data_IF_264124557497
#
_entry.id   IF_264124557497
#
_cell.length_a   1.000
_cell.length_b   1.000
_cell.length_c   1.000
_cell.angle_alpha   90.00
_cell.angle_beta   90.00
_cell.angle_gamma   90.00
#
_symmetry.space_group_name_H-M   'P 1'
#
loop_
_entity.id
_entity.type
_entity.pdbx_description
1 polymer ?
#
# COMPACT_ATOMS: atom_id res chain seq x y z
N UNK A 1 72.56 -63.54 -8.36
CA UNK A 1 71.97 -62.06 -8.35
C UNK A 1 72.82 -61.70 -9.65
N UNK A 2 72.36 -60.26 -10.19
CA UNK A 2 70.64 -59.07 -9.77
C UNK A 2 70.42 -58.89 -10.80
N UNK A 3 70.12 -59.21 -12.29
CA UNK A 3 70.12 -58.11 -13.28
C UNK A 3 68.49 -58.29 -13.69
N UNK A 4 67.85 -59.11 -13.43
CA UNK A 4 66.44 -59.48 -14.36
C UNK A 4 65.28 -58.47 -12.90
N UNK A 5 65.68 -58.53 -11.69
CA UNK A 5 65.16 -57.72 -10.68
C UNK A 5 64.90 -56.14 -10.67
N UNK A 6 66.48 -56.00 -11.47
CA UNK A 6 66.40 -54.37 -11.61
C UNK A 6 65.86 -53.86 -12.70
N UNK A 7 66.12 -54.33 -13.44
CA UNK A 7 65.13 -54.31 -14.59
C UNK A 7 63.38 -54.21 -14.68
N UNK A 8 62.92 -55.27 -14.20
CA UNK A 8 61.79 -55.07 -13.77
C UNK A 8 61.30 -53.67 -12.03
N UNK A 9 62.33 -53.39 -12.06
CA UNK A 9 61.94 -52.57 -10.82
C UNK A 9 62.03 -50.77 -11.07
N UNK A 10 62.66 -51.12 -12.48
CA UNK A 10 63.12 -49.74 -13.12
C UNK A 10 61.91 -49.80 -13.94
N UNK A 11 61.31 -50.64 -14.41
CA UNK A 11 59.63 -50.64 -15.56
C UNK A 11 58.74 -50.19 -14.36
N UNK A 12 58.58 -50.93 -13.51
CA UNK A 12 57.41 -50.47 -11.88
C UNK A 12 57.90 -49.48 -12.19
N UNK A 13 58.81 -48.62 -11.62
CA UNK A 13 59.74 -46.67 -11.59
C UNK A 13 58.74 -45.85 -12.36
N UNK A 14 58.71 -46.48 -13.44
CA UNK A 14 58.54 -45.86 -14.58
C UNK A 14 57.58 -45.58 -14.81
N UNK A 15 56.52 -46.57 -14.52
CA UNK A 15 55.01 -46.91 -14.76
C UNK A 15 54.16 -46.06 -13.21
N UNK A 16 55.16 -45.38 -12.26
CA UNK A 16 54.71 -44.84 -11.18
C UNK A 16 55.05 -43.27 -11.17
N UNK A 17 55.35 -42.69 -12.38
CA UNK A 17 55.84 -41.29 -12.60
C UNK A 17 55.39 -40.61 -13.98
N UNK A 18 54.01 -41.58 -14.17
CA UNK A 18 53.11 -40.66 -14.88
C UNK A 18 52.33 -39.46 -13.59
N UNK A 19 53.13 -38.36 -14.01
CA UNK A 19 52.24 -37.22 -13.52
C UNK A 19 50.88 -37.42 -14.14
N UNK A 20 49.95 -38.00 -13.04
CA UNK A 20 48.11 -37.70 -13.20
C UNK A 20 47.98 -36.52 -13.64
N UNK A 21 47.67 -36.08 -14.72
CA UNK A 21 47.07 -34.88 -14.96
C UNK A 21 46.18 -34.34 -14.54
N UNK A 22 47.27 -33.80 -13.20
CA UNK A 22 46.69 -32.80 -12.21
C UNK A 22 45.82 -31.69 -12.99
N UNK A 23 44.73 -32.25 -12.95
CA UNK A 23 43.04 -31.32 -13.62
C UNK A 23 43.61 -29.96 -13.27
N UNK A 24 44.01 -28.90 -13.57
CA UNK A 24 44.38 -27.48 -13.71
C UNK A 24 42.89 -27.45 -12.80
N UNK A 25 43.19 -27.05 -11.35
CA UNK A 25 41.65 -26.62 -10.03
C UNK A 25 41.05 -25.41 -11.05
N UNK A 26 39.88 -25.80 -11.08
CA UNK A 26 38.56 -25.42 -12.07
C UNK A 26 38.88 -23.38 -12.16
N UNK A 27 39.38 -23.00 -10.78
CA UNK A 27 39.85 -21.31 -10.69
C UNK A 27 40.89 -21.09 -11.33
N UNK A 28 41.89 -21.91 -12.22
CA UNK A 28 42.81 -21.38 -13.08
C UNK A 28 42.22 -21.81 -14.79
N UNK A 29 41.03 -22.04 -14.99
CA UNK A 29 40.36 -22.52 -16.16
C UNK A 29 39.79 -20.97 -16.82
N UNK A 30 39.93 -20.56 -18.05
CA UNK A 30 39.12 -19.83 -18.34
C UNK A 30 38.04 -19.58 -18.32
N UNK A 31 37.14 -20.80 -18.42
CA UNK A 31 35.99 -20.78 -18.66
C UNK A 31 35.06 -21.13 -17.11
N UNK A 32 35.81 -21.35 -16.28
CA UNK A 32 35.71 -20.99 -14.37
C UNK A 32 35.03 -19.17 -14.80
N UNK A 33 36.30 -18.87 -15.20
CA UNK A 33 36.04 -17.10 -14.86
C UNK A 33 35.19 -16.31 -16.10
N UNK A 34 34.88 -17.27 -16.68
CA UNK A 34 33.85 -16.74 -18.07
C UNK A 34 32.29 -16.98 -17.61
N UNK A 35 32.17 -18.16 -16.54
CA UNK A 35 30.78 -18.12 -16.41
C UNK A 35 30.53 -17.49 -14.86
N UNK A 36 31.92 -17.38 -13.86
CA UNK A 36 31.41 -16.38 -12.84
C UNK A 36 31.09 -14.78 -13.67
N UNK A 37 31.93 -14.18 -14.56
CA UNK A 37 31.67 -13.10 -14.91
C UNK A 37 30.50 -12.66 -15.75
N UNK A 38 30.04 -13.86 -16.45
CA UNK A 38 28.62 -14.57 -16.81
C UNK A 38 27.82 -13.64 -15.73
N UNK A 39 27.66 -14.68 -14.51
CA UNK A 39 26.92 -14.98 -13.47
C UNK A 39 26.95 -13.66 -12.87
N UNK A 40 28.13 -13.09 -12.53
CA UNK A 40 27.77 -11.51 -11.89
C UNK A 40 27.54 -10.51 -12.88
N UNK A 41 27.60 -10.85 -14.42
CA UNK A 41 26.74 -9.78 -14.66
C UNK A 41 25.26 -9.87 -14.80
N UNK A 42 24.88 -10.85 -14.44
CA UNK A 42 23.30 -11.64 -14.81
C UNK A 42 22.78 -11.19 -13.29
N UNK A 43 23.73 -10.75 -12.05
CA UNK A 43 23.36 -10.10 -10.87
C UNK A 43 23.39 -8.95 -10.70
N UNK A 44 24.66 -8.50 -11.71
CA UNK A 44 24.53 -6.59 -12.21
C UNK A 44 23.14 -6.28 -12.28
N UNK A 45 22.43 -6.83 -13.47
CA UNK A 45 21.71 -6.64 -14.12
C UNK A 45 20.25 -6.70 -13.41
N UNK A 46 19.88 -7.86 -12.53
CA UNK A 46 18.92 -7.65 -11.48
C UNK A 46 19.16 -7.00 -10.21
N UNK A 47 20.31 -6.29 -9.82
CA UNK A 47 20.33 -5.69 -9.01
C UNK A 47 20.34 -4.24 -9.79
N UNK A 48 20.22 -4.07 -10.73
CA UNK A 48 20.39 -2.27 -11.27
C UNK A 48 18.45 -2.74 -11.76
N UNK A 49 18.26 -3.48 -12.22
CA UNK A 49 16.39 -3.98 -12.38
C UNK A 49 15.91 -3.77 -10.89
N UNK A 50 15.79 -4.16 -9.84
CA UNK A 50 15.76 -3.88 -8.31
C UNK A 50 15.78 -2.47 -7.90
N UNK A 51 17.07 -2.11 -8.38
CA UNK A 51 17.58 -0.24 -7.79
C UNK A 51 16.38 0.38 -8.37
N UNK A 52 16.27 0.53 -9.77
CA UNK A 52 15.45 0.74 -10.45
C UNK A 52 13.92 1.02 -10.25
N UNK A 53 13.41 -0.31 -9.74
CA UNK A 53 12.19 -0.55 -8.79
C UNK A 53 12.12 0.00 -7.75
N UNK A 54 13.01 0.27 -7.03
CA UNK A 54 12.95 0.40 -5.28
C UNK A 54 12.68 2.11 -5.34
N UNK A 55 13.42 2.55 -6.57
CA UNK A 55 13.77 3.94 -6.91
C UNK A 55 12.36 4.78 -6.84
N UNK A 56 11.35 3.90 -8.16
CA UNK A 56 10.34 4.37 -8.47
C UNK A 56 8.93 4.65 -7.03
N UNK A 57 9.41 3.55 -6.84
CA UNK A 57 8.46 2.84 -5.40
C UNK A 57 8.77 3.85 -4.45
N UNK A 58 9.99 4.24 -3.60
CA UNK A 58 10.14 5.25 -2.96
C UNK A 58 9.82 6.94 -3.39
N UNK A 59 9.59 7.18 -4.95
CA UNK A 59 9.34 8.45 -5.34
C UNK A 59 7.92 8.25 -5.14
N UNK A 60 6.81 7.25 -5.03
CA UNK A 60 5.87 7.14 -5.33
C UNK A 60 5.39 7.11 -3.88
N UNK A 61 5.73 6.65 -2.74
CA UNK A 61 5.67 6.59 -0.94
C UNK A 61 5.75 7.96 -0.86
N UNK A 62 7.15 8.36 -1.10
CA UNK A 62 6.96 10.49 -0.76
C UNK A 62 6.20 10.96 -1.39
N UNK A 63 5.86 11.00 -2.84
CA UNK A 63 4.38 11.88 -3.31
C UNK A 63 3.31 11.43 -2.48
N UNK A 64 2.85 10.39 -2.36
CA UNK A 64 1.46 9.94 -1.48
C UNK A 64 1.90 10.38 0.19
N UNK A 65 2.74 10.69 0.49
CA UNK A 65 3.43 11.14 2.22
C UNK A 65 2.94 12.65 1.78
N UNK A 66 3.17 13.78 0.78
CA UNK A 66 2.74 15.02 0.30
C UNK A 66 1.55 15.16 0.58
N UNK A 67 1.13 14.28 -0.32
CA UNK A 67 -0.60 14.20 -1.06
C UNK A 67 -1.54 14.06 0.54
N UNK A 68 -0.85 13.07 1.59
CA UNK A 68 -1.59 12.79 2.74
C UNK A 68 -1.47 14.32 3.96
N UNK A 69 -0.47 14.81 3.48
CA UNK A 69 -0.12 16.13 4.70
C UNK A 69 -0.97 17.05 3.82
N UNK A 70 -1.14 17.31 2.15
CA UNK A 70 -2.00 18.40 2.00
C UNK A 70 -3.57 18.13 2.12
N UNK A 71 -3.77 16.50 2.45
CA UNK A 71 -5.29 16.39 3.04
C UNK A 71 -5.72 16.63 4.17
N UNK A 72 -4.47 16.28 4.75
CA UNK A 72 -5.10 17.02 6.32
C UNK A 72 -5.07 19.18 6.32
N UNK A 73 -4.41 18.90 5.58
CA UNK A 73 -4.34 20.92 5.24
C UNK A 73 -5.73 21.13 4.93
N UNK A 74 -6.29 20.34 3.96
CA UNK A 74 -7.49 20.30 3.57
C UNK A 74 -8.91 20.68 4.42
N UNK A 75 -8.58 19.28 5.30
CA UNK A 75 -9.65 19.44 6.85
C UNK A 75 -9.60 20.54 7.82
N UNK A 76 -8.22 20.83 7.84
CA UNK A 76 -8.05 21.92 8.51
C UNK A 76 -8.49 22.97 8.36
N UNK A 77 -8.54 23.43 6.78
CA UNK A 77 -9.57 24.29 6.36
C UNK A 77 -11.24 24.34 6.06
N UNK A 78 -11.66 22.87 6.22
CA UNK A 78 -12.86 22.61 6.54
C UNK A 78 -13.58 23.15 7.94
N UNK A 79 -12.51 22.38 9.15
CA UNK A 79 -12.72 22.78 10.33
C UNK A 79 -12.68 24.38 10.71
N UNK A 80 -12.01 24.79 10.14
CA UNK A 80 -11.62 26.58 10.37
C UNK A 80 -12.92 27.28 9.58
N UNK A 81 -13.16 26.73 8.48
CA UNK A 81 -14.36 27.39 8.09
C UNK A 81 -15.83 26.96 8.32
N UNK A 82 -15.67 25.74 9.34
CA UNK A 82 -17.28 24.93 10.25
C UNK A 82 -17.12 25.75 11.75
N UNK A 83 -15.65 26.55 12.09
CA UNK A 83 -15.84 26.98 13.28
C UNK A 83 -16.35 28.34 13.39
N UNK A 84 -15.80 28.99 12.15
CA UNK A 84 -16.44 30.62 12.10
C UNK A 84 -18.11 30.74 12.79
N UNK A 85 -18.07 31.93 13.50
CA UNK A 85 -19.40 32.00 13.72
C UNK A 85 -20.75 32.28 12.79
N UNK A 86 -21.54 32.17 13.24
CA UNK A 86 -22.81 31.46 12.50
C UNK A 86 -22.99 33.52 12.23
N UNK A 87 -22.63 34.58 12.83
CA UNK A 87 -23.02 36.13 12.53
C UNK A 87 -22.11 36.42 11.47
N UNK A 88 -20.41 35.74 11.20
CA UNK A 88 -19.69 35.93 10.16
C UNK A 88 -20.23 35.48 8.77
N UNK A 89 -21.16 34.77 8.76
CA UNK A 89 -21.54 34.15 7.50
C UNK A 89 -22.76 35.26 6.73
N UNK A 90 -23.57 36.21 8.05
CA UNK A 90 -24.63 36.99 7.42
C UNK A 90 -23.86 38.42 7.17
N UNK A 91 -22.74 38.84 8.24
CA UNK A 91 -22.00 40.00 8.04
C UNK A 91 -21.79 40.36 6.69
N UNK A 92 -22.12 41.54 5.92
CA UNK A 92 -21.24 41.53 4.62
C UNK A 92 -20.14 41.74 4.63
N UNK A 93 -19.02 42.14 6.10
CA UNK A 93 -17.74 42.68 5.85
C UNK A 93 -16.96 41.44 5.66
N UNK A 94 -17.33 40.72 6.97
CA UNK A 94 -16.76 39.35 6.40
C UNK A 94 -16.62 38.26 4.92
N UNK A 95 -18.00 38.84 4.19
CA UNK A 95 -18.21 38.13 3.19
C UNK A 95 -17.03 37.99 1.82
N UNK A 96 -16.45 38.84 1.92
CA UNK A 96 -15.35 38.75 0.90
C UNK A 96 -13.63 37.56 1.40
N UNK A 97 -13.91 37.83 2.78
CA UNK A 97 -12.77 37.20 3.34
C UNK A 97 -13.40 35.35 3.26
N UNK A 98 -14.76 35.17 3.34
CA UNK A 98 -15.31 33.70 3.03
C UNK A 98 -15.03 33.45 1.60
N UNK A 99 -15.33 34.19 0.84
CA UNK A 99 -15.41 33.78 -0.63
C UNK A 99 -13.66 33.31 -0.50
N UNK A 100 -12.66 34.19 -0.25
CA UNK A 100 -11.50 34.09 -0.43
C UNK A 100 -10.90 32.55 0.23
N UNK A 101 -11.53 32.41 1.25
CA UNK A 101 -11.36 30.94 1.82
C UNK A 101 -12.02 30.02 1.14
N UNK A 102 -13.26 29.78 0.54
CA UNK A 102 -13.70 29.13 -0.10
C UNK A 102 -13.15 28.63 -1.99
N UNK A 103 -12.57 29.73 -2.05
CA UNK A 103 -11.84 30.33 -3.29
C UNK A 103 -10.47 29.11 -2.59
N UNK A 104 -10.07 29.00 -1.74
CA UNK A 104 -8.80 28.52 -1.69
C UNK A 104 -8.70 26.73 -1.54
N UNK A 105 -9.85 26.62 -0.78
CA UNK A 105 -10.67 25.00 -0.36
C UNK A 105 -10.90 24.73 -1.68
N UNK A 106 -11.77 25.38 -2.87
CA UNK A 106 -11.91 24.88 -4.22
C UNK A 106 -10.39 24.42 -5.01
N UNK A 107 -9.80 25.68 -5.14
CA UNK A 107 -8.47 25.55 -5.80
C UNK A 107 -7.39 24.15 -5.04
N UNK A 108 -7.52 24.04 -3.56
CA UNK A 108 -7.03 23.05 -3.41
C UNK A 108 -7.45 21.23 -3.07
N UNK A 109 -8.61 21.55 -3.83
CA UNK A 109 -9.24 20.51 -4.09
C UNK A 109 -9.16 20.27 -5.76
N UNK A 110 -9.31 21.45 -6.49
CA UNK A 110 -8.39 21.11 -7.75
C UNK A 110 -7.03 20.71 -7.89
N UNK A 111 -6.45 21.24 -7.63
CA UNK A 111 -4.88 21.02 -7.35
C UNK A 111 -4.86 19.35 -7.41
N UNK A 112 -5.26 18.73 -5.69
CA UNK A 112 -5.41 17.07 -5.63
C UNK A 112 -5.95 16.33 -6.58
N UNK A 113 -6.85 16.87 -7.68
CA UNK A 113 -7.62 16.00 -8.61
C UNK A 113 -6.59 16.10 -9.80
N UNK A 114 -5.98 17.00 -9.68
CA UNK A 114 -4.98 17.56 -11.04
C UNK A 114 -3.65 16.75 -10.72
N UNK A 115 -3.61 16.13 -9.56
CA UNK A 115 -2.39 14.89 -9.28
C UNK A 115 -2.75 13.48 -9.12
N UNK A 116 -4.57 12.94 -9.70
CA UNK A 116 -4.89 11.70 -9.87
C UNK A 116 -5.84 11.56 -8.66
N UNK A 117 -5.80 12.43 -7.12
CA UNK A 117 -6.58 12.34 -6.06
C UNK A 117 -7.78 12.53 -6.18
N UNK A 118 -8.60 11.15 -5.83
CA UNK A 118 -9.99 11.31 -5.86
C UNK A 118 -10.28 11.21 -4.58
N UNK A 119 -11.74 12.30 -4.26
CA UNK A 119 -12.56 12.27 -3.28
C UNK A 119 -13.72 10.96 -3.31
N UNK A 120 -13.45 10.67 -1.69
CA UNK A 120 -14.80 9.49 -1.48
C UNK A 120 -15.20 10.11 -0.53
N UNK A 121 -16.81 10.64 -1.09
CA UNK A 121 -17.86 11.39 -0.53
C UNK A 121 -19.22 10.36 -0.55
N UNK A 122 -19.12 8.89 0.17
CA UNK A 122 -19.97 8.80 -0.46
C UNK A 122 -21.52 9.24 0.27
N UNK A 123 -22.62 9.02 -0.88
CA UNK A 123 -23.90 9.75 -0.48
C UNK A 123 -24.69 8.75 0.79
N UNK A 124 -25.92 9.72 0.95
CA UNK A 124 -26.14 8.97 2.29
C UNK A 124 -27.36 7.75 2.36
N UNK A 125 -27.32 7.33 0.63
CA UNK A 125 -28.21 6.08 0.02
C UNK A 125 -26.69 4.85 -0.03
N UNK A 126 -25.51 5.57 -0.07
CA UNK A 126 -24.54 4.58 -1.11
C UNK A 126 -24.14 3.10 0.12
N UNK A 127 -24.19 2.27 -0.69
CA UNK A 127 -23.62 0.91 0.54
C UNK A 127 -22.05 1.44 0.78
N UNK A 128 -22.08 0.77 2.05
CA UNK A 128 -21.15 0.97 2.93
C UNK A 128 -19.59 -0.63 2.08
N UNK A 129 -19.14 0.39 2.07
CA UNK A 129 -17.84 -0.72 1.74
C UNK A 129 -16.45 -0.55 2.59
N UNK A 130 -16.57 -1.97 3.05
CA UNK A 130 -15.08 -1.38 4.19
C UNK A 130 -13.73 -1.55 3.65
N UNK A 131 -13.12 -1.75 2.17
CA UNK A 131 -12.36 -1.38 1.65
C UNK A 131 -12.19 0.73 1.46
N UNK A 132 -13.35 1.48 1.28
CA UNK A 132 -13.54 2.75 0.67
C UNK A 132 -13.94 4.04 2.29
N UNK A 133 -14.37 2.64 2.96
CA UNK A 133 -14.77 3.51 4.15
C UNK A 133 -14.88 2.84 5.48
N UNK A 134 -14.61 3.79 6.38
CA UNK A 134 -14.39 3.54 8.20
C UNK A 134 -15.51 3.92 9.06
N UNK A 135 -16.39 3.06 9.44
CA UNK A 135 -17.66 3.19 10.50
C UNK A 135 -17.02 3.48 11.89
N UNK A 136 -16.80 4.83 11.75
CA UNK A 136 -16.96 5.46 12.94
C UNK A 136 -17.34 5.17 14.14
N UNK A 137 -18.81 5.27 13.73
CA UNK A 137 -19.88 5.52 14.60
C UNK A 137 -20.92 4.27 13.78
N UNK A 138 -21.60 3.41 15.12
CA UNK A 138 -22.50 2.67 14.17
C UNK A 138 -23.74 3.13 15.27
N UNK A 139 -25.36 3.08 14.72
CA UNK A 139 -26.54 3.66 15.35
C UNK A 139 -27.35 2.61 14.97
N UNK A 140 -27.95 2.01 15.44
CA UNK A 140 -28.91 0.83 15.00
C UNK A 140 -30.55 1.99 15.04
N UNK A 141 -31.29 2.16 14.00
CA UNK A 141 -32.45 3.03 13.89
C UNK A 141 -33.88 2.16 13.53
N UNK A 142 -34.15 1.34 14.69
CA UNK A 142 -35.75 0.97 14.72
C UNK A 142 -36.74 1.04 13.35
N UNK A 143 -37.23 0.45 12.66
CA UNK A 143 -37.92 0.67 11.32
C UNK A 143 -36.92 1.41 10.26
N UNK A 144 -35.87 1.66 10.27
CA UNK A 144 -35.10 2.08 9.25
C UNK A 144 -35.40 0.93 8.08
N UNK A 145 -35.72 1.45 6.69
CA UNK A 145 -35.58 0.19 5.72
C UNK A 145 -34.56 -0.15 5.26
N UNK A 146 -33.64 0.65 4.88
CA UNK A 146 -32.12 0.23 4.25
C UNK A 146 -31.06 1.16 5.32
N UNK A 147 -29.87 0.50 5.33
CA UNK A 147 -28.51 1.39 6.17
C UNK A 147 -28.61 2.80 5.43
N UNK A 148 -27.67 3.52 6.26
CA UNK A 148 -27.51 4.50 5.50
C UNK A 148 -25.96 5.42 6.45
N UNK A 149 -25.75 6.03 5.11
CA UNK A 149 -24.07 6.75 5.25
C UNK A 149 -24.49 7.94 6.15
N UNK A 150 -23.44 8.49 7.16
CA UNK A 150 -23.73 9.91 7.29
C UNK A 150 -21.88 10.26 6.90
N UNK A 151 -21.83 11.12 6.36
CA UNK A 151 -20.17 11.33 5.71
C UNK A 151 -19.64 12.33 7.08
N UNK A 152 -18.85 12.07 7.65
CA UNK A 152 -18.23 12.64 8.73
C UNK A 152 -17.01 13.29 8.40
N UNK A 153 -16.02 12.77 7.92
CA UNK A 153 -15.22 13.49 7.13
C UNK A 153 -14.51 12.52 5.76
N UNK A 154 -14.29 12.95 4.52
CA UNK A 154 -14.14 12.77 3.47
C UNK A 154 -13.06 11.72 3.25
N UNK A 155 -12.91 10.98 2.51
CA UNK A 155 -11.98 9.68 2.20
C UNK A 155 -10.79 10.14 1.01
N UNK A 156 -9.93 9.86 0.59
CA UNK A 156 -9.39 10.29 -0.50
C UNK A 156 -8.40 8.72 -1.27
N UNK A 157 -8.37 8.63 -2.38
CA UNK A 157 -7.60 7.73 -3.26
C UNK A 157 -6.75 8.37 -3.98
N UNK A 158 -5.99 7.52 -4.47
CA UNK A 158 -4.91 7.60 -5.60
C UNK A 158 -4.89 6.57 -6.80
N UNK A 159 -5.72 6.62 -7.51
CA UNK A 159 -5.72 5.54 -8.29
C UNK A 159 -5.97 4.35 -7.76
N UNK A 160 -5.37 2.95 -7.36
CA UNK A 160 -6.01 1.83 -6.33
C UNK A 160 -5.76 1.70 -5.65
N UNK A 161 -4.88 3.09 -4.28
CA UNK A 161 -4.64 2.72 -3.37
C UNK A 161 -5.23 3.77 -2.84
N UNK A 162 -5.61 3.40 -1.28
CA UNK A 162 -6.04 4.40 -0.36
C UNK A 162 -5.74 5.43 0.18
N UNK A 163 -5.55 6.48 0.24
CA UNK A 163 -4.69 7.18 0.67
C UNK A 163 -5.22 7.75 2.59
N UNK A 164 -6.49 7.99 2.38
CA UNK A 164 -7.16 7.95 3.36
C UNK A 164 -8.88 7.26 3.17
N UNK A 165 -9.73 6.39 4.02
CA UNK A 165 -11.16 5.82 3.89
C UNK A 165 -11.61 7.58 4.30
N UNK A 166 -13.14 6.98 3.90
CA UNK A 166 -13.67 8.04 4.22
C UNK A 166 -14.35 7.65 5.64
N UNK A 167 -14.34 8.30 6.43
CA UNK A 167 -15.12 8.57 7.98
C UNK A 167 -16.50 8.46 7.98
N UNK A 168 -17.32 7.39 7.86
CA UNK A 168 -18.83 7.44 8.17
C UNK A 168 -19.41 7.08 9.80
N UNK A 169 -20.71 7.32 9.52
CA UNK A 169 -21.39 7.52 10.38
C UNK A 169 -22.63 6.17 9.85
N UNK A 170 -22.31 5.23 10.15
CA UNK A 170 -23.07 3.72 9.64
C UNK A 170 -24.68 3.84 10.71
N UNK A 171 -25.90 3.93 10.08
CA UNK A 171 -27.39 4.19 10.10
C UNK A 171 -27.54 2.63 9.99
N UNK A 172 -27.79 1.30 10.52
CA UNK A 172 -27.86 0.05 10.42
C UNK A 172 -29.69 -0.02 10.84
N UNK A 173 -30.63 -0.11 10.03
CA UNK A 173 -32.01 -1.06 10.82
C UNK A 173 -31.54 -1.96 11.74
N UNK A 174 -32.16 -1.52 13.13
CA UNK A 174 -31.86 -1.85 14.11
C UNK A 174 -32.54 -3.55 14.00
N UNK A 175 -32.22 -4.66 14.82
CA UNK A 175 -32.71 -5.76 14.48
C UNK A 175 -34.49 -5.66 15.00
N UNK A 176 -35.34 -6.21 14.44
CA UNK A 176 -36.61 -6.22 14.57
C UNK A 176 -36.68 -7.09 15.94
N UNK A 177 -37.07 -6.95 16.73
CA UNK A 177 -37.30 -7.93 18.04
C UNK A 177 -37.63 -9.47 17.71
N UNK A 178 -36.96 -10.15 18.29
CA UNK A 178 -37.03 -11.50 17.84
C UNK A 178 -38.65 -11.99 18.35
N UNK A 179 -39.44 -12.58 17.45
CA UNK A 179 -40.51 -13.18 17.77
C UNK A 179 -40.61 -13.48 18.90
N UNK A 180 -41.73 -13.29 20.22
CA UNK A 180 -41.79 -13.71 21.57
C UNK A 180 -41.76 -15.63 21.17
N UNK A 181 -41.19 -16.01 22.13
CA UNK A 181 -40.86 -17.50 22.11
C UNK A 181 -42.69 -17.78 22.87
N UNK A 182 -42.94 -18.92 21.89
CA UNK A 182 -44.12 -19.28 22.60
C UNK A 182 -44.29 -19.53 23.99
N UNK A 183 -45.40 -18.80 24.33
CA UNK A 183 -45.64 -18.95 25.78
C UNK A 183 -45.95 -20.38 26.15
N UNK A 184 -45.26 -21.02 26.76
CA UNK A 184 -45.92 -22.33 26.96
C UNK A 184 -46.68 -22.18 28.22
N UNK A 185 -47.88 -22.51 27.50
CA UNK A 185 -49.21 -23.13 28.17
C UNK A 185 -48.72 -23.95 29.39
N UNK A 186 -48.94 -23.34 30.42
CA UNK A 186 -49.12 -23.98 31.66
C UNK A 186 -50.85 -23.61 31.53
N UNK A 187 -51.87 -24.41 31.51
CA UNK A 187 -52.94 -24.94 31.84
C UNK A 187 -53.11 -26.32 32.81
N UNK A 188 -53.24 -26.09 33.83
CA UNK A 188 -54.09 -26.82 34.67
C UNK A 188 -53.78 -28.82 34.82
#
# INVERSE_FOLDING_TARGET
>A
MPKDRKKKREEEAAARSAPAAAGTPPEQTVEYWRDKALRAQAEMVNVRRRAEQEIDERARLRLEGVLADLIQLADALELALAAMPAAAHTDPAARPVLDGWNAIRDALAQLLARQGVEMIQPGPAAAFDPELHEAVLVTELPGAPEPRLELLRRGYRLGRRILRPAQVHLLRPGATAAPPAPEDGTLE
#
